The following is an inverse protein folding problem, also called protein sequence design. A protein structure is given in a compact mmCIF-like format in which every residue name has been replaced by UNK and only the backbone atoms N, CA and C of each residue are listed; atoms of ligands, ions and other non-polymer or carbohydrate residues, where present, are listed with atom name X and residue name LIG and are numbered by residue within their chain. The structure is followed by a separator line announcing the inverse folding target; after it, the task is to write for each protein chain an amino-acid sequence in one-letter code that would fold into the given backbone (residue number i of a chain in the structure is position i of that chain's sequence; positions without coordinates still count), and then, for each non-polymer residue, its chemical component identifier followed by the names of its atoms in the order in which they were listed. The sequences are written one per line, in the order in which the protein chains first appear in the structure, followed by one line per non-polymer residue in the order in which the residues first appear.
data_IF_718571934974
#
_entry.id   IF_718571934974
#
_cell.length_a   1.000
_cell.length_b   1.000
_cell.length_c   1.000
_cell.angle_alpha   90.00
_cell.angle_beta   90.00
_cell.angle_gamma   90.00
#
_symmetry.space_group_name_H-M   'P 1'
#
loop_
_entity.id
_entity.type
_entity.pdbx_description
1 polymer ?
#
# COMPACT_ATOMS: atom_id res chain seq x y z
N UNK A 1 -16.38 -53.81 -31.81
CA UNK A 1 -15.47 -52.30 -31.64
C UNK A 1 -14.99 -51.97 -30.66
N UNK A 2 -13.80 -52.09 -30.09
CA UNK A 2 -13.19 -51.60 -28.58
C UNK A 2 -13.84 -50.20 -28.68
N UNK A 3 -14.89 -49.46 -27.79
CA UNK A 3 -15.23 -47.89 -27.45
C UNK A 3 -13.62 -47.38 -27.04
N UNK A 4 -12.68 -46.54 -27.37
CA UNK A 4 -11.48 -46.18 -26.14
C UNK A 4 -12.22 -45.16 -26.10
N UNK A 5 -12.60 -45.11 -24.41
CA UNK A 5 -12.79 -43.76 -24.07
C UNK A 5 -11.73 -42.92 -23.85
N UNK A 6 -11.82 -41.29 -24.21
CA UNK A 6 -10.52 -40.86 -23.68
C UNK A 6 -11.27 -40.08 -22.47
N UNK A 7 -10.27 -41.12 -21.62
CA UNK A 7 -10.45 -40.28 -19.79
C UNK A 7 -9.93 -38.90 -20.15
N UNK A 8 -11.33 -38.31 -19.76
CA UNK A 8 -10.76 -36.92 -19.76
C UNK A 8 -10.78 -35.85 -18.34
N UNK A 9 -9.70 -35.86 -17.77
CA UNK A 9 -9.42 -35.08 -16.60
C UNK A 9 -10.46 -34.02 -16.69
N UNK A 10 -11.61 -33.68 -16.17
CA UNK A 10 -12.37 -32.17 -15.83
C UNK A 10 -11.27 -31.17 -15.35
N UNK A 11 -11.54 -29.97 -15.91
CA UNK A 11 -10.05 -28.97 -16.16
C UNK A 11 -9.97 -28.41 -14.78
N UNK A 12 -10.85 -28.58 -13.74
CA UNK A 12 -10.77 -28.06 -12.02
C UNK A 12 -9.85 -29.16 -11.75
N UNK A 13 -9.93 -30.30 -11.61
CA UNK A 13 -9.40 -31.70 -11.57
C UNK A 13 -7.68 -31.55 -11.61
N UNK A 14 -7.42 -31.02 -13.19
CA UNK A 14 -6.38 -30.86 -13.52
C UNK A 14 -5.58 -30.35 -12.94
N UNK A 15 -6.24 -28.59 -12.81
CA UNK A 15 -5.38 -27.99 -12.13
C UNK A 15 -5.43 -27.70 -10.79
N UNK A 16 -6.41 -28.57 -10.16
CA UNK A 16 -5.55 -28.76 -8.65
C UNK A 16 -4.63 -29.55 -8.79
N UNK A 17 -4.28 -30.88 -9.25
CA UNK A 17 -3.40 -32.17 -9.31
C UNK A 17 -2.12 -30.84 -9.94
N UNK A 18 -2.35 -30.53 -10.68
CA UNK A 18 -1.11 -29.51 -10.93
C UNK A 18 -0.75 -28.46 -9.98
N UNK A 19 -1.44 -27.83 -9.55
CA UNK A 19 -1.16 -27.08 -8.48
C UNK A 19 -0.74 -27.56 -6.84
N UNK A 20 -1.03 -28.65 -7.14
CA UNK A 20 -0.60 -29.44 -5.80
C UNK A 20 0.91 -30.14 -6.18
N UNK A 21 1.09 -30.40 -7.52
CA UNK A 21 2.42 -30.84 -8.01
C UNK A 21 3.55 -30.15 -7.53
N UNK A 22 3.16 -28.91 -8.12
CA UNK A 22 3.86 -27.81 -7.83
C UNK A 22 4.50 -27.17 -6.92
N UNK A 23 3.24 -27.03 -5.75
CA UNK A 23 3.18 -26.66 -4.33
C UNK A 23 4.49 -28.17 -3.71
N UNK A 24 4.06 -29.52 -3.63
CA UNK A 24 5.00 -30.63 -3.35
C UNK A 24 7.01 -30.75 -4.27
N UNK A 25 6.86 -29.92 -5.20
CA UNK A 25 7.99 -30.21 -5.64
C UNK A 25 8.75 -29.16 -4.54
N UNK A 26 8.52 -28.02 -3.85
CA UNK A 26 8.95 -27.30 -3.21
C UNK A 26 9.64 -26.02 -3.89
N UNK A 27 8.71 -26.06 -5.33
CA UNK A 27 9.00 -25.08 -6.14
C UNK A 27 10.17 -24.07 -5.79
N UNK A 28 11.64 -24.45 -6.16
CA UNK A 28 12.47 -23.32 -5.80
C UNK A 28 12.35 -21.94 -6.27
N UNK A 29 11.72 -20.62 -5.59
CA UNK A 29 11.82 -19.83 -6.30
C UNK A 29 13.05 -19.13 -6.71
N UNK A 30 13.01 -18.67 -8.05
CA UNK A 30 14.40 -18.12 -8.21
C UNK A 30 15.26 -17.16 -6.85
N UNK A 31 16.48 -17.13 -7.56
CA UNK A 31 17.53 -16.41 -6.51
C UNK A 31 17.13 -15.14 -6.91
N UNK A 32 17.10 -13.73 -5.78
CA UNK A 32 16.47 -13.17 -5.29
C UNK A 32 17.98 -12.22 -6.17
N UNK A 33 17.58 -11.52 -7.01
CA UNK A 33 19.09 -10.26 -6.94
C UNK A 33 18.51 -9.05 -6.97
N UNK A 34 18.99 -8.18 -6.34
CA UNK A 34 19.01 -6.30 -6.30
C UNK A 34 19.32 -5.34 -7.78
N UNK A 35 18.37 -5.16 -8.06
CA UNK A 35 18.19 -4.35 -9.57
C UNK A 35 17.59 -2.85 -9.48
N UNK A 36 18.25 -2.01 -10.40
CA UNK A 36 17.44 -0.45 -10.58
C UNK A 36 16.22 -0.40 -9.94
N UNK A 37 15.71 0.38 -9.92
CA UNK A 37 13.91 0.78 -9.70
C UNK A 37 13.40 0.77 -11.04
N UNK A 38 14.58 1.42 -12.05
CA UNK A 38 13.51 1.54 -13.32
C UNK A 38 13.62 0.31 -14.12
N UNK A 39 14.46 -0.58 -13.76
CA UNK A 39 14.69 -2.14 -14.30
C UNK A 39 13.63 -2.99 -13.94
N UNK A 40 13.25 -2.47 -12.82
CA UNK A 40 12.29 -3.41 -11.98
C UNK A 40 10.81 -3.65 -12.07
N UNK A 41 10.55 -3.00 -13.46
CA UNK A 41 9.23 -3.53 -14.38
C UNK A 41 8.96 -5.00 -14.79
N UNK A 42 7.59 -5.25 -14.47
CA UNK A 42 7.48 -6.48 -14.59
C UNK A 42 8.62 -7.60 -13.86
N UNK A 43 8.79 -7.35 -13.09
CA UNK A 43 9.51 -8.22 -12.06
C UNK A 43 8.49 -8.60 -11.03
N UNK A 44 8.94 -9.80 -9.80
CA UNK A 44 8.39 -9.87 -8.76
C UNK A 44 9.63 -9.80 -7.40
N UNK A 45 8.97 -9.20 -6.55
CA UNK A 45 9.51 -9.01 -5.19
C UNK A 45 10.10 -9.97 -4.56
N UNK A 46 10.84 -10.36 -4.29
CA UNK A 46 11.50 -11.49 -3.26
C UNK A 46 10.86 -11.24 -2.04
N UNK A 47 10.92 -10.28 -0.88
CA UNK A 47 10.27 -10.22 -0.30
C UNK A 47 9.48 -9.24 0.41
N UNK A 48 8.57 -8.92 1.07
CA UNK A 48 7.90 -7.72 1.36
C UNK A 48 8.73 -6.07 1.22
N UNK A 49 8.12 -5.00 0.98
CA UNK A 49 9.16 -4.18 0.90
C UNK A 49 8.13 -3.05 1.97
N UNK A 50 9.10 -2.65 3.08
CA UNK A 50 8.59 -1.58 4.17
C UNK A 50 8.83 -0.43 3.56
N UNK A 51 8.19 0.82 3.93
CA UNK A 51 8.86 2.07 4.41
C UNK A 51 9.99 2.16 5.07
N UNK A 52 10.93 3.03 4.98
CA UNK A 52 12.17 3.39 5.92
C UNK A 52 11.60 4.75 6.56
N UNK A 53 10.65 5.55 5.63
CA UNK A 53 10.36 6.61 6.65
C UNK A 53 9.00 6.74 6.28
N UNK A 54 8.38 7.66 6.98
CA UNK A 54 7.24 8.09 6.55
C UNK A 54 7.13 9.18 5.59
N UNK A 55 5.99 8.95 4.65
CA UNK A 55 5.93 9.96 3.62
C UNK A 55 4.33 11.03 3.76
N UNK A 56 4.11 12.12 4.23
CA UNK A 56 5.48 13.09 4.27
C UNK A 56 6.48 12.88 6.05
N UNK A 57 7.20 13.27 6.24
CA UNK A 57 7.79 12.42 7.19
C UNK A 57 8.09 13.71 7.87
N UNK A 58 6.52 14.92 8.14
CA UNK A 58 6.79 16.23 9.22
C UNK A 58 5.27 16.45 9.32
N UNK A 59 4.76 17.65 9.86
CA UNK A 59 3.27 17.85 9.76
C UNK A 59 3.41 19.15 8.92
N UNK A 60 3.05 18.65 7.55
CA UNK A 60 2.46 19.78 6.52
C UNK A 60 0.62 20.35 6.84
N UNK A 61 0.80 21.46 6.21
CA UNK A 61 -0.43 22.05 6.26
C UNK A 61 -0.38 21.73 4.77
N UNK A 62 -2.43 21.07 4.60
CA UNK A 62 -3.02 20.51 3.37
C UNK A 62 -3.47 21.81 2.54
N UNK A 63 -3.33 22.79 3.00
CA UNK A 63 -4.15 24.36 2.41
C UNK A 63 -3.26 25.48 2.86
N UNK A 64 -3.46 26.64 2.28
CA UNK A 64 -2.93 28.18 2.81
C UNK A 64 -3.29 28.29 3.72
N UNK A 65 -2.94 28.70 4.79
CA UNK A 65 -3.73 29.16 6.53
C UNK A 65 -2.72 29.59 7.41
N UNK A 66 -3.42 29.38 8.36
CA UNK A 66 -2.56 29.67 9.66
C UNK A 66 -2.80 28.06 10.75
N UNK A 67 -1.84 28.08 10.90
CA UNK A 67 -2.00 26.43 12.19
C UNK A 67 -2.38 27.60 13.45
N UNK A 68 -2.88 26.69 13.88
CA UNK A 68 -3.68 27.06 15.14
C UNK A 68 -3.67 26.29 15.86
N UNK A 69 -3.61 26.77 17.69
CA UNK A 69 -3.98 25.57 18.97
C UNK A 69 -5.42 25.39 19.19
N UNK A 70 -5.66 23.98 18.80
CA UNK A 70 -7.43 23.84 18.69
C UNK A 70 -7.96 24.49 20.46
N UNK A 71 -7.29 24.22 21.33
CA UNK A 71 -8.04 25.25 22.22
C UNK A 71 -8.27 26.34 22.06
N UNK A 72 -7.24 27.17 20.98
CA UNK A 72 -7.59 28.35 21.37
C UNK A 72 -8.87 29.08 20.33
N UNK A 73 -9.57 27.69 20.17
CA UNK A 73 -10.43 27.85 18.83
C UNK A 73 -12.08 27.60 19.54
N UNK A 74 -11.88 26.91 20.76
CA UNK A 74 -13.16 26.57 21.07
C UNK A 74 -14.23 27.33 21.84
N UNK A 75 -15.32 27.10 21.95
CA UNK A 75 -16.32 27.97 21.75
C UNK A 75 -16.32 29.11 20.27
N UNK A 76 -15.66 29.50 19.41
CA UNK A 76 -16.00 30.24 18.08
C UNK A 76 -17.14 29.87 17.83
N UNK A 77 -17.97 30.78 17.16
CA UNK A 77 -19.14 30.41 16.21
C UNK A 77 -19.46 31.77 15.79
N UNK A 78 -19.86 31.60 14.83
CA UNK A 78 -20.40 32.82 13.10
C UNK A 78 -21.00 34.14 14.25
N UNK A 79 -21.50 34.07 15.91
CA UNK A 79 -21.89 35.24 16.32
C UNK A 79 -21.31 35.30 17.63
N UNK A 80 -19.96 34.59 18.15
CA UNK A 80 -18.97 34.48 18.75
C UNK A 80 -17.53 34.71 18.19
N UNK A 81 -16.84 35.07 17.37
CA UNK A 81 -15.51 35.05 16.80
C UNK A 81 -14.73 35.18 17.58
N UNK A 82 -13.78 34.14 17.57
CA UNK A 82 -12.53 34.67 17.68
C UNK A 82 -11.25 35.20 17.31
N UNK A 83 -10.65 36.34 18.02
CA UNK A 83 -9.31 36.68 17.28
C UNK A 83 -8.46 36.30 17.83
N UNK A 84 -7.30 35.73 16.97
CA UNK A 84 -6.20 34.93 17.13
C UNK A 84 -4.58 36.17 16.76
N UNK A 85 -4.02 36.65 17.60
CA UNK A 85 -3.19 37.30 17.38
C UNK A 85 -1.70 36.49 16.77
N UNK A 86 -1.35 37.23 15.69
CA UNK A 86 -0.04 36.54 14.78
C UNK A 86 0.86 37.44 15.21
N UNK A 87 2.46 36.53 15.30
CA UNK A 87 1.94 35.20 15.22
C UNK A 87 2.26 34.26 16.92
N UNK A 88 1.71 34.86 17.28
CA UNK A 88 1.94 34.24 19.57
C UNK A 88 0.90 32.90 18.86
N UNK A 89 -0.12 33.52 18.52
CA UNK A 89 -1.62 32.26 18.17
C UNK A 89 -1.90 31.52 17.09
N UNK A 90 -1.15 32.22 16.30
CA UNK A 90 -1.50 31.75 15.13
C UNK A 90 -0.63 32.07 13.85
N UNK A 91 -0.07 31.10 13.30
CA UNK A 91 1.53 31.38 12.43
C UNK A 91 1.21 30.72 10.71
N UNK A 92 1.53 31.39 10.17
CA UNK A 92 1.19 31.23 8.48
C UNK A 92 1.64 30.32 8.30
N UNK A 93 1.25 28.93 7.75
CA UNK A 93 1.30 27.56 7.40
C UNK A 93 1.79 27.14 6.34
#
# INVERSE_FOLDING_TARGET
MKKIYLDSTPLSEAIEKWTDKVRASGGKLPQAETVGVIDSLRRITAEAVFAKVSSPFYHSSAMDGYAVKFTDTVGASERTPKRLKVPEQAVYA
#
